data_IF_329003235615
#
_entry.id   IF_329003235615
#
_cell.length_a   1.000
_cell.length_b   1.000
_cell.length_c   1.000
_cell.angle_alpha   90.00
_cell.angle_beta   90.00
_cell.angle_gamma   90.00
#
_symmetry.space_group_name_H-M   'P 1'
#
loop_
_entity.id
_entity.type
_entity.pdbx_description
1 polymer ?
#
# COMPACT_ATOMS: atom_id res chain seq x y z
N UNK A 1 9.03 -1.33 7.26
CA UNK A 1 8.89 -1.02 6.12
C UNK A 1 7.19 -0.89 5.50
N UNK A 2 6.91 -0.18 5.33
CA UNK A 2 5.29 0.08 4.85
C UNK A 2 5.60 0.32 2.77
N UNK A 3 5.00 -0.59 2.41
CA UNK A 3 4.95 -0.31 0.78
C UNK A 3 3.67 -1.10 0.41
N UNK A 4 2.92 -0.59 -0.85
CA UNK A 4 2.14 -1.20 -1.28
C UNK A 4 3.11 -2.28 -2.61
N UNK A 5 2.42 -3.11 -2.73
CA UNK A 5 3.06 -4.14 -3.51
C UNK A 5 2.28 -3.88 -5.45
N UNK A 6 1.26 -3.18 -5.34
CA UNK A 6 0.79 -2.46 -6.98
C UNK A 6 0.04 -0.96 -6.62
N UNK A 7 1.10 -0.61 -6.66
CA UNK A 7 0.48 1.21 -6.69
C UNK A 7 -0.20 1.66 -7.69
N UNK A 8 0.00 0.90 -8.86
CA UNK A 8 -0.45 1.74 -10.29
C UNK A 8 -2.10 1.77 -10.01
N UNK A 9 -2.77 0.99 -8.80
CA UNK A 9 -4.31 1.05 -8.78
C UNK A 9 -4.64 2.14 -8.17
N UNK A 10 -4.05 3.11 -7.58
CA UNK A 10 -4.37 4.33 -7.25
C UNK A 10 -5.14 5.21 -8.09
N UNK A 11 -4.34 5.11 -9.66
CA UNK A 11 -5.06 6.01 -10.93
C UNK A 11 -6.41 5.49 -10.87
N UNK A 12 -7.27 4.82 -10.09
CA UNK A 12 -8.67 4.04 -9.83
C UNK A 12 -9.66 5.06 -9.16
N UNK A 13 -8.35 6.22 -8.40
CA UNK A 13 -9.38 7.18 -7.62
C UNK A 13 -9.88 8.10 -8.17
N UNK A 14 -8.48 8.13 -9.43
CA UNK A 14 -9.66 9.25 -10.71
C UNK A 14 -10.70 9.29 -10.83
N UNK A 15 -11.70 8.00 -10.39
CA UNK A 15 -12.90 7.76 -10.70
C UNK A 15 -14.28 8.45 -9.66
N UNK A 16 -13.24 8.80 -8.44
CA UNK A 16 -13.22 9.49 -7.24
C UNK A 16 -14.52 11.12 -7.97
N UNK A 17 -13.21 11.66 -8.35
CA UNK A 17 -13.68 12.97 -8.83
C UNK A 17 -14.78 13.28 -10.21
N UNK A 18 -14.67 12.32 -11.04
CA UNK A 18 -15.91 11.74 -11.93
C UNK A 18 -16.84 11.59 -11.52
N UNK A 19 -16.88 10.78 -10.34
CA UNK A 19 -18.47 9.92 -10.21
C UNK A 19 -19.14 11.98 -9.62
N UNK A 20 -18.14 12.49 -8.69
CA UNK A 20 -18.59 13.28 -7.46
C UNK A 20 -19.17 14.77 -8.82
N UNK A 21 -18.37 15.07 -10.21
CA UNK A 21 -18.67 15.79 -11.16
C UNK A 21 -20.37 14.94 -11.36
N UNK A 22 -20.31 13.78 -11.89
CA UNK A 22 -21.75 13.37 -12.25
C UNK A 22 -22.80 13.38 -11.44
N UNK A 23 -22.29 13.56 -9.93
CA UNK A 23 -23.58 13.35 -8.72
C UNK A 23 -24.00 14.99 -8.87
N UNK A 24 -22.63 15.72 -8.61
CA UNK A 24 -23.41 17.22 -8.79
C UNK A 24 -24.02 18.00 -10.07
N UNK A 25 -23.89 17.05 -11.06
CA UNK A 25 -24.14 17.40 -12.36
C UNK A 25 -25.99 16.77 -12.69
N UNK A 26 -25.90 15.65 -11.84
CA UNK A 26 -27.34 14.85 -11.91
C UNK A 26 -28.59 15.89 -11.21
N UNK A 27 -27.50 16.36 -9.65
CA UNK A 27 -28.45 16.81 -9.00
C UNK A 27 -29.07 18.20 -9.10
N UNK A 28 -27.91 18.95 -9.58
CA UNK A 28 -28.04 20.19 -10.54
C UNK A 28 -29.50 20.31 -11.60
N UNK A 29 -29.33 19.25 -12.67
CA UNK A 29 -30.17 18.88 -13.71
C UNK A 29 -31.60 18.50 -12.71
N UNK A 30 -31.81 17.64 -11.49
CA UNK A 30 -32.71 17.48 -10.85
C UNK A 30 -33.36 18.55 -10.65
N UNK A 31 -32.66 19.57 -9.66
CA UNK A 31 -33.75 20.84 -9.66
C UNK A 31 -33.67 21.64 -10.34
N UNK A 32 -33.07 21.96 -11.68
CA UNK A 32 -34.00 22.66 -12.73
C UNK A 32 -34.81 22.10 -13.50
N UNK A 33 -35.17 20.48 -13.44
CA UNK A 33 -36.61 19.74 -13.53
C UNK A 33 -37.37 20.06 -12.60
N UNK A 34 -37.50 19.97 -11.37
CA UNK A 34 -38.44 19.71 -10.25
C UNK A 34 -38.70 21.80 -10.46
N UNK A 35 -37.87 22.41 -10.76
CA UNK A 35 -38.02 24.11 -10.95
C UNK A 35 -39.42 24.12 -11.81
N UNK A 36 -38.95 23.42 -13.28
CA UNK A 36 -40.36 23.52 -14.57
C UNK A 36 -41.61 23.43 -14.17
N UNK A 37 -41.42 22.18 -13.10
CA UNK A 37 -43.24 21.42 -12.97
C UNK A 37 -43.98 21.92 -11.80
N UNK A 38 -43.35 23.18 -11.36
CA UNK A 38 -44.42 23.98 -10.63
C UNK A 38 -43.47 24.81 -9.36
N UNK A 39 -44.13 25.48 -8.48
CA UNK A 39 -43.96 26.64 -7.83
C UNK A 39 -42.84 25.75 -5.88
N UNK A 40 -41.80 26.00 -5.60
CA UNK A 40 -41.29 25.53 -4.88
C UNK A 40 -42.32 24.88 -3.47
N UNK A 41 -42.82 25.59 -3.20
CA UNK A 41 -44.59 25.28 -2.41
C UNK A 41 -45.20 23.94 -2.81
N UNK A 42 -45.41 24.10 -3.55
CA UNK A 42 -45.80 22.92 -4.56
C UNK A 42 -45.88 21.70 -4.69
N UNK A 43 -44.06 21.60 -4.79
CA UNK A 43 -43.54 20.33 -4.47
C UNK A 43 -43.09 19.99 -3.24
N UNK A 44 -42.74 20.82 -2.55
CA UNK A 44 -42.61 20.16 -1.12
C UNK A 44 -44.22 19.82 -0.32
N UNK A 45 -45.32 19.72 -0.93
CA UNK A 45 -46.84 19.25 -0.76
C UNK A 45 -46.97 18.16 -1.12
N UNK A 46 -46.36 17.33 -2.25
CA UNK A 46 -45.84 16.69 -3.18
C UNK A 46 -44.88 15.62 -3.01
N UNK A 47 -44.53 15.66 -2.31
CA UNK A 47 -43.00 15.42 -1.64
C UNK A 47 -42.47 15.51 -0.37
N UNK A 48 -43.78 15.56 0.40
CA UNK A 48 -43.46 15.62 1.95
C UNK A 48 -41.67 15.04 2.54
N UNK A 49 -42.05 13.57 2.10
CA UNK A 49 -40.70 12.27 2.60
C UNK A 49 -39.52 12.88 2.23
N UNK A 50 -39.16 13.42 1.05
CA UNK A 50 -38.08 13.83 0.27
C UNK A 50 -36.94 14.55 0.84
N UNK A 51 -36.35 13.70 1.63
CA UNK A 51 -35.03 14.02 2.15
C UNK A 51 -33.81 14.65 1.26
N UNK A 52 -33.08 15.65 1.50
CA UNK A 52 -32.42 16.22 0.87
C UNK A 52 -30.87 15.87 1.14
N UNK A 53 -31.15 15.34 2.10
CA UNK A 53 -29.44 14.73 3.12
C UNK A 53 -28.89 13.27 2.32
N UNK A 54 -30.43 12.21 2.22
CA UNK A 54 -29.68 11.23 2.52
C UNK A 54 -29.58 10.62 0.75
N UNK A 55 -30.19 11.14 0.18
CA UNK A 55 -28.88 10.97 -1.29
C UNK A 55 -27.44 11.39 -1.38
N UNK A 56 -27.21 12.14 -0.89
CA UNK A 56 -25.21 13.02 -0.33
C UNK A 56 -24.62 11.57 0.39
N UNK A 57 -25.35 11.43 2.09
CA UNK A 57 -24.83 10.54 2.36
C UNK A 57 -24.80 8.68 1.68
N UNK A 58 -25.71 8.72 1.40
CA UNK A 58 -25.77 7.09 0.75
C UNK A 58 -24.39 7.76 -0.43
N UNK A 59 -24.45 8.84 -1.14
CA UNK A 59 -23.27 9.09 -2.15
C UNK A 59 -21.65 9.08 -1.32
N UNK A 60 -21.82 9.75 -0.18
CA UNK A 60 -20.72 9.89 0.49
C UNK A 60 -19.97 8.14 0.92
N UNK A 61 -20.57 7.75 1.47
CA UNK A 61 -20.54 6.11 1.98
C UNK A 61 -20.19 5.25 0.91
N UNK A 62 -20.67 5.16 -0.82
CA UNK A 62 -20.70 4.55 -1.86
C UNK A 62 -18.49 5.05 -2.32
N UNK A 63 -18.46 6.16 -2.60
CA UNK A 63 -17.16 7.22 -2.63
C UNK A 63 -16.35 6.27 -1.53
N UNK A 64 -16.53 5.98 0.00
CA UNK A 64 -15.67 5.41 0.53
C UNK A 64 -15.32 4.24 0.69
N UNK A 65 -16.50 3.15 0.36
CA UNK A 65 -16.27 1.98 -0.10
C UNK A 65 -15.67 1.93 -1.29
N UNK A 66 -15.58 2.39 -2.69
CA UNK A 66 -14.81 2.46 -3.61
C UNK A 66 -12.92 2.99 -3.37
N UNK A 67 -12.72 3.90 -2.67
CA UNK A 67 -11.43 4.39 -2.31
C UNK A 67 -10.94 3.35 -1.06
N UNK A 68 -12.07 2.49 -0.24
CA UNK A 68 -10.96 1.43 0.47
C UNK A 68 -10.72 0.33 0.11
N UNK A 69 -11.83 0.06 -1.32
CA UNK A 69 -11.68 -1.39 -2.52
C UNK A 69 -10.49 -1.03 -3.14
N UNK A 70 -10.03 0.42 -3.72
CA UNK A 70 -8.92 0.72 -4.46
C UNK A 70 -7.64 0.82 -3.55
N UNK A 71 -7.68 0.76 -2.59
CA UNK A 71 -6.61 1.14 -1.36
C UNK A 71 -6.49 -0.78 -1.26
N UNK A 72 -7.14 -1.74 -1.32
CA UNK A 72 -6.87 -3.10 -0.82
C UNK A 72 -6.47 -3.51 -1.89
N UNK A 73 -6.98 -3.17 -3.38
CA UNK A 73 -6.42 -3.34 -4.47
C UNK A 73 -4.65 -2.91 -4.50
N UNK A 74 -4.03 -1.89 -4.34
CA UNK A 74 -3.04 -1.82 -3.95
C UNK A 74 -1.97 -2.49 -3.08
N UNK A 75 -2.50 -3.49 -2.40
CA UNK A 75 -2.11 -4.64 -1.91
C UNK A 75 -1.03 -4.06 -0.27
N UNK A 76 -1.86 -2.97 0.30
CA UNK A 76 -0.80 -2.12 1.25
C UNK A 76 0.22 -3.46 2.22
N UNK A 77 1.15 -3.19 2.55
CA UNK A 77 2.31 -4.35 3.05
C UNK A 77 2.53 -3.69 4.32
N UNK A 78 2.73 -4.38 5.21
CA UNK A 78 3.34 -3.93 6.45
C UNK A 78 4.32 -5.38 6.79
N UNK A 79 5.56 -5.18 7.03
CA UNK A 79 6.58 -5.91 7.36
C UNK A 79 7.75 -5.80 7.38
N UNK A 80 8.90 -6.77 7.89
CA UNK A 80 10.23 -6.71 7.12
C UNK A 80 10.40 -7.24 6.16
N UNK A 81 11.36 -6.21 5.28
CA UNK A 81 12.05 -7.41 4.06
C UNK A 81 12.99 -8.45 4.89
N UNK A 82 12.90 -9.61 4.52
CA UNK A 82 13.85 -10.63 5.11
C UNK A 82 14.69 -10.52 3.84
N UNK A 83 16.11 -9.36 4.32
CA UNK A 83 16.74 -9.68 3.65
C UNK A 83 17.59 -10.49 3.99
N UNK A 84 17.44 -11.77 2.87
CA UNK A 84 18.31 -12.81 2.55
C UNK A 84 19.53 -12.12 2.25
N UNK A 85 20.75 -11.91 3.41
CA UNK A 85 21.86 -12.19 3.56
C UNK A 85 21.92 -13.15 2.76
N UNK A 86 22.71 -13.16 0.96
CA UNK A 86 23.81 -14.21 0.79
C UNK A 86 25.15 -13.93 1.95
N UNK A 87 24.93 -15.08 2.68
CA UNK A 87 26.15 -15.53 3.24
C UNK A 87 27.22 -15.97 2.29
N UNK A 88 27.81 -15.47 1.36
CA UNK A 88 28.76 -16.10 1.01
C UNK A 88 29.58 -16.92 1.19
N UNK A 89 29.29 -18.20 1.17
CA UNK A 89 30.33 -19.06 1.79
C UNK A 89 31.57 -18.62 1.36
N UNK A 90 32.34 -18.16 2.47
CA UNK A 90 33.94 -17.97 2.59
C UNK A 90 34.73 -19.03 2.05
N UNK A 91 35.19 -19.09 1.57
CA UNK A 91 35.86 -20.62 0.60
C UNK A 91 37.47 -20.47 1.85
N UNK A 92 37.48 -20.77 2.74
CA UNK A 92 38.99 -20.51 3.56
C UNK A 92 39.68 -21.75 3.47
N UNK A 93 40.97 -21.21 3.07
CA UNK A 93 42.07 -22.45 2.52
C UNK A 93 42.81 -22.19 3.38
N UNK A 94 43.53 -23.01 4.24
CA UNK A 94 44.50 -22.24 5.18
C UNK A 94 45.69 -23.47 4.67
N UNK A 95 46.69 -22.94 4.42
CA UNK A 95 48.37 -23.68 4.30
C UNK A 95 49.04 -23.41 5.46
N UNK A 96 49.31 -24.76 5.87
CA UNK A 96 50.46 -24.52 6.76
C UNK A 96 51.64 -24.96 6.36
N UNK A 97 52.63 -24.15 6.71
CA UNK A 97 54.42 -24.47 6.46
C UNK A 97 54.88 -25.88 7.23
N UNK A 98 55.28 -27.04 6.61
CA UNK A 98 55.45 -28.12 6.79
C UNK A 98 57.12 -28.03 7.32
N UNK A 99 58.24 -26.93 6.70
CA UNK A 99 59.20 -26.62 6.43
C UNK A 99 60.16 -26.92 7.76
N UNK A 100 61.42 -27.55 7.59
CA UNK A 100 62.55 -27.77 8.92
C UNK A 100 62.58 -27.01 9.94
N UNK A 101 62.14 -25.47 9.90
CA UNK A 101 62.44 -24.56 10.60
C UNK A 101 60.63 -24.49 11.36
N UNK A 102 59.60 -25.07 11.31
CA UNK A 102 58.48 -24.95 11.87
C UNK A 102 58.82 -26.28 12.90
N UNK A 103 59.66 -27.36 13.18
CA UNK A 103 60.29 -28.14 13.83
C UNK A 103 61.12 -27.23 15.30
N UNK A 104 61.05 -25.79 14.82
CA UNK A 104 62.14 -25.00 16.36
C UNK A 104 61.13 -25.22 17.44
N UNK A 105 61.86 -25.63 18.53
CA UNK A 105 61.49 -25.16 19.83
C UNK A 105 61.42 -24.09 20.39
N UNK A 106 61.86 -22.58 19.67
CA UNK A 106 61.90 -21.48 20.13
C UNK A 106 60.69 -21.30 21.43
N UNK A 107 59.38 -21.89 20.00
CA UNK A 107 58.44 -21.87 20.92
C UNK A 107 57.66 -23.29 21.35
N UNK A 108 57.91 -23.41 22.46
CA UNK A 108 57.11 -24.81 23.17
C UNK A 108 55.61 -25.14 22.65
N UNK A 109 55.06 -26.53 22.40
CA UNK A 109 55.53 -27.70 21.85
C UNK A 109 57.16 -27.10 20.66
N UNK A 110 56.83 -27.00 19.28
CA UNK A 110 57.28 -26.37 18.47
C UNK A 110 56.40 -25.66 17.47
N UNK A 111 56.76 -24.74 16.91
CA UNK A 111 56.06 -23.94 16.19
C UNK A 111 54.80 -24.70 15.27
N UNK A 112 55.34 -25.65 14.35
CA UNK A 112 53.97 -26.76 13.87
C UNK A 112 52.77 -27.29 14.94
N UNK A 113 53.11 -27.85 16.01
CA UNK A 113 52.23 -28.69 16.88
C UNK A 113 51.34 -27.18 17.43
N UNK A 114 52.13 -26.00 17.32
CA UNK A 114 51.30 -24.94 17.97
C UNK A 114 50.82 -24.04 17.35
N UNK A 115 50.78 -24.33 15.56
CA UNK A 115 50.18 -24.31 14.08
C UNK A 115 48.74 -24.61 14.19
N UNK A 116 48.56 -26.16 14.15
CA UNK A 116 47.68 -27.29 14.33
C UNK A 116 46.51 -26.40 15.63
#
# INVERSE_FOLDING_TARGET
>A
MFRFANPEYFWGLLAIPLLMLFFVASRLARRRAIKRFGSENLMLYLMPNASKSRPVFKFIVLLLALAFFITGLARPQFGSKLKKVKREGVELVIALDVSNSMLAEDIKPNRLERAK
#
